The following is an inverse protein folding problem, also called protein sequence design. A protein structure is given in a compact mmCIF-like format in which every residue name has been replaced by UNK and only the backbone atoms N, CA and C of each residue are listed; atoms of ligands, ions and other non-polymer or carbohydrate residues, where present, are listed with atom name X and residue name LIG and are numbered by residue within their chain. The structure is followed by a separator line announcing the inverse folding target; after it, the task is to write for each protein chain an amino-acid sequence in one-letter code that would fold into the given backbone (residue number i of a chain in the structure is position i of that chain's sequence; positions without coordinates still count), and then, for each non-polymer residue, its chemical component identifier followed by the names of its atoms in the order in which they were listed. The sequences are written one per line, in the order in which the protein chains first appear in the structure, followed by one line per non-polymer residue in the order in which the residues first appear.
data_IF_782606674516
#
_entry.id   IF_782606674516
#
_cell.length_a   1.000
_cell.length_b   1.000
_cell.length_c   1.000
_cell.angle_alpha   90.00
_cell.angle_beta   90.00
_cell.angle_gamma   90.00
#
_symmetry.space_group_name_H-M   'P 1'
#
loop_
_entity.id
_entity.type
_entity.pdbx_description
1 polymer ?
#
# COMPACT_ATOMS: atom_id res chain seq x y z
N UNK A 1 -0.98 17.57 13.00
CA UNK A 1 0.68 17.17 14.22
C UNK A 1 0.71 15.84 15.10
N UNK A 2 1.31 14.71 14.86
CA UNK A 2 1.43 13.70 15.75
C UNK A 2 1.78 13.94 17.55
N UNK A 3 0.71 13.87 17.89
CA UNK A 3 0.85 13.72 19.75
C UNK A 3 2.11 12.65 20.07
N UNK A 4 1.42 11.54 19.76
CA UNK A 4 2.50 10.82 20.61
C UNK A 4 2.97 9.88 19.53
N UNK A 5 4.35 8.89 19.50
CA UNK A 5 4.70 8.09 19.02
C UNK A 5 5.03 6.93 20.09
N UNK A 6 4.66 5.67 19.67
CA UNK A 6 4.83 4.34 20.62
C UNK A 6 5.02 3.21 19.40
N UNK A 7 6.28 2.87 20.51
CA UNK A 7 6.78 1.57 19.72
C UNK A 7 5.80 0.63 20.04
N UNK A 8 5.19 -0.27 19.42
CA UNK A 8 4.30 -1.48 19.96
C UNK A 8 4.70 -2.71 19.27
N UNK A 9 4.99 -3.81 20.02
CA UNK A 9 5.44 -5.16 19.67
C UNK A 9 4.12 -5.89 19.52
N UNK A 10 3.54 -6.75 18.07
CA UNK A 10 2.17 -6.93 18.24
C UNK A 10 2.89 -8.49 17.19
N UNK A 11 3.51 -9.51 18.39
CA UNK A 11 3.97 -10.55 17.97
C UNK A 11 5.06 -10.71 18.08
N UNK A 12 5.65 -10.55 16.94
CA UNK A 12 7.49 -10.71 16.36
C UNK A 12 7.74 -9.71 15.73
N UNK A 13 6.77 -8.46 15.32
CA UNK A 13 6.95 -7.52 14.65
C UNK A 13 7.08 -5.66 15.45
N UNK A 14 8.00 -5.72 15.25
CA UNK A 14 8.01 -3.92 15.85
C UNK A 14 6.97 -3.53 14.90
N UNK A 15 6.27 -2.22 15.54
CA UNK A 15 5.30 -1.36 14.67
C UNK A 15 5.63 -0.43 15.43
N UNK A 16 5.31 0.89 14.85
CA UNK A 16 5.76 2.26 15.22
C UNK A 16 4.30 2.66 15.02
N UNK A 17 3.06 3.01 16.13
CA UNK A 17 2.49 3.48 16.20
C UNK A 17 2.61 5.10 16.19
N UNK A 18 1.59 5.77 15.71
CA UNK A 18 1.45 7.34 15.06
C UNK A 18 0.18 7.30 16.05
N UNK A 19 -0.28 8.43 17.10
CA UNK A 19 -1.08 8.91 17.21
C UNK A 19 -1.16 10.34 16.67
N UNK A 20 -2.48 11.05 16.37
CA UNK A 20 -3.06 11.95 15.96
C UNK A 20 -3.80 12.78 16.79
N UNK A 21 -3.10 14.34 16.62
CA UNK A 21 -4.27 15.02 17.65
C UNK A 21 -5.74 14.93 16.71
N UNK A 22 -6.40 15.74 17.13
CA UNK A 22 -8.02 15.98 16.10
C UNK A 22 -7.96 16.70 15.46
N UNK A 23 -6.58 17.39 14.52
CA UNK A 23 -6.45 18.37 14.03
C UNK A 23 -6.04 18.27 12.56
N UNK A 24 -6.19 16.57 12.07
CA UNK A 24 -6.01 15.88 10.64
C UNK A 24 -7.57 16.24 10.78
N UNK A 25 -7.45 16.91 9.11
CA UNK A 25 -8.84 16.75 8.15
C UNK A 25 -9.52 15.25 8.22
N UNK A 26 -10.62 15.37 8.38
CA UNK A 26 -11.00 14.02 9.12
C UNK A 26 -11.09 12.79 7.47
N UNK A 27 -9.66 12.86 6.54
CA UNK A 27 -9.34 11.57 6.22
C UNK A 27 -8.43 10.95 6.70
N UNK A 28 -8.04 9.77 6.51
CA UNK A 28 -7.14 8.64 6.78
C UNK A 28 -6.03 9.00 6.22
N UNK A 29 -4.82 8.72 6.86
CA UNK A 29 -3.56 9.07 6.11
C UNK A 29 -2.83 7.95 5.60
N UNK A 30 -2.77 7.98 4.36
CA UNK A 30 -1.96 6.89 3.81
C UNK A 30 -0.92 7.17 3.67
N UNK A 31 0.21 6.14 4.28
CA UNK A 31 1.68 6.33 4.80
C UNK A 31 2.53 4.78 3.92
N UNK A 32 3.67 5.33 3.55
CA UNK A 32 4.30 3.81 3.03
C UNK A 32 4.31 2.92 3.99
N UNK A 33 4.06 1.28 3.46
CA UNK A 33 3.98 0.04 4.66
C UNK A 33 3.12 0.49 5.92
N UNK A 34 2.65 1.25 5.84
CA UNK A 34 1.61 1.83 7.07
C UNK A 34 0.14 1.41 6.90
N UNK A 35 -0.87 0.84 7.94
CA UNK A 35 -1.95 0.30 7.78
C UNK A 35 -3.10 1.09 8.54
N UNK A 36 -3.78 2.22 8.62
CA UNK A 36 -4.50 2.98 9.38
C UNK A 36 -5.71 2.33 9.61
N UNK A 37 -5.52 2.05 11.12
CA UNK A 37 -6.65 1.34 11.64
C UNK A 37 -7.94 2.76 11.88
N UNK A 38 -8.12 3.48 12.39
CA UNK A 38 -8.68 4.41 12.33
C UNK A 38 -8.38 5.91 12.22
N UNK A 39 -9.23 6.95 12.03
CA UNK A 39 -8.91 8.30 11.19
C UNK A 39 -7.40 9.04 12.83
N UNK A 40 -7.41 8.11 14.04
CA UNK A 40 -6.49 8.78 15.11
C UNK A 40 -5.27 7.28 15.24
N UNK A 41 -5.05 6.76 14.85
CA UNK A 41 -4.72 5.78 15.11
C UNK A 41 -3.70 5.28 13.39
N UNK A 42 -2.63 5.16 13.67
CA UNK A 42 -1.80 4.25 12.17
C UNK A 42 -0.67 3.67 12.38
N UNK A 43 -0.54 2.66 12.23
CA UNK A 43 0.43 1.74 12.29
C UNK A 43 1.32 1.53 11.38
N UNK A 44 3.04 1.90 11.75
CA UNK A 44 3.68 1.42 10.86
C UNK A 44 4.63 0.30 10.70
N UNK A 45 4.46 -0.49 10.11
CA UNK A 45 5.48 -1.65 10.15
C UNK A 45 6.81 -1.59 9.25
N UNK A 46 7.64 -2.02 10.14
CA UNK A 46 9.30 -2.14 9.71
C UNK A 46 8.94 -3.82 8.62
N UNK A 47 9.36 -3.78 7.21
CA UNK A 47 9.07 -4.64 6.73
C UNK A 47 9.80 -5.85 6.70
N UNK A 48 9.68 -7.05 7.29
CA UNK A 48 9.82 -8.24 7.91
C UNK A 48 10.81 -8.72 6.68
N UNK A 49 9.89 -8.34 5.48
CA UNK A 49 10.58 -9.17 3.88
C UNK A 49 11.43 -8.44 3.19
N UNK A 50 11.85 -8.98 2.60
CA UNK A 50 13.01 -8.51 1.66
C UNK A 50 12.47 -7.65 0.30
N UNK A 51 11.27 -7.64 0.65
CA UNK A 51 10.53 -7.12 -0.38
C UNK A 51 9.47 -5.33 -0.13
N UNK A 52 9.65 -4.55 0.02
CA UNK A 52 9.15 -2.67 0.15
C UNK A 52 7.45 -3.17 -0.64
N UNK A 53 6.56 -1.96 -0.20
CA UNK A 53 5.59 -2.14 -0.59
C UNK A 53 5.91 -1.63 -1.83
N UNK A 54 6.34 -0.70 -2.41
CA UNK A 54 6.89 -0.40 -3.79
C UNK A 54 7.25 -1.73 -4.64
N UNK A 55 8.66 -2.91 -3.89
CA UNK A 55 8.56 -3.86 -4.59
C UNK A 55 7.40 -5.13 -5.14
N UNK A 56 5.98 -4.54 -3.94
CA UNK A 56 5.15 -5.30 -4.12
C UNK A 56 3.99 -4.89 -5.22
N UNK A 57 4.27 -3.66 -5.23
CA UNK A 57 3.43 -3.38 -6.76
C UNK A 57 4.13 -3.19 -7.89
N UNK A 58 4.96 -3.23 -7.78
CA UNK A 58 5.81 -3.16 -9.26
C UNK A 58 5.61 -5.30 -10.05
N UNK A 59 6.02 -5.76 -8.15
CA UNK A 59 6.01 -6.89 -9.08
C UNK A 59 5.06 -7.52 -9.34
N UNK A 60 3.17 -7.24 -8.84
CA UNK A 60 2.25 -7.40 -9.29
C UNK A 60 1.56 -6.63 -10.17
N UNK A 61 1.82 -6.01 -10.96
CA UNK A 61 1.80 -5.16 -11.78
C UNK A 61 2.22 -5.58 -13.17
N UNK A 62 3.94 -5.71 -12.88
CA UNK A 62 4.60 -6.37 -13.65
C UNK A 62 3.37 -8.29 -14.27
N UNK A 63 3.68 -8.83 -13.48
CA UNK A 63 3.30 -10.00 -13.07
C UNK A 63 1.87 -9.64 -14.12
N UNK A 64 0.94 -9.32 -14.15
CA UNK A 64 -0.72 -8.95 -14.43
C UNK A 64 -0.48 -8.52 -16.04
N UNK A 65 0.66 -7.21 -16.09
CA UNK A 65 0.95 -6.63 -17.39
C UNK A 65 1.37 -7.95 -18.25
N UNK A 66 2.24 -8.90 -17.83
CA UNK A 66 2.79 -9.90 -18.50
C UNK A 66 1.81 -10.91 -19.14
N UNK A 67 0.79 -11.09 -18.29
CA UNK A 67 0.09 -11.99 -18.73
C UNK A 67 -1.15 -11.69 -19.48
N UNK A 68 -1.63 -10.46 -19.34
CA UNK A 68 -2.60 -9.95 -19.98
C UNK A 68 -2.00 -9.97 -21.35
N UNK A 69 -1.03 -9.34 -21.64
CA UNK A 69 -0.03 -8.93 -23.08
C UNK A 69 0.44 -10.60 -23.52
N UNK A 70 0.71 -11.59 -23.21
CA UNK A 70 1.23 -12.57 -23.87
C UNK A 70 0.25 -13.80 -24.09
N UNK A 71 -1.00 -13.62 -22.72
CA UNK A 71 -2.25 -14.75 -22.55
C UNK A 71 -3.11 -14.14 -22.77
N UNK A 72 -3.33 -13.30 -23.48
CA UNK A 72 -4.76 -12.34 -23.43
C UNK A 72 -5.97 -13.59 -23.50
N UNK A 73 -6.14 -14.28 -24.12
CA UNK A 73 -7.31 -14.83 -24.44
C UNK A 73 -7.64 -15.93 -22.61
N UNK A 74 -6.76 -16.48 -22.56
CA UNK A 74 -6.55 -16.69 -20.93
C UNK A 74 -6.75 -16.46 -20.02
N UNK A 75 -6.17 -15.07 -19.97
CA UNK A 75 -6.78 -13.70 -18.84
C UNK A 75 -8.09 -13.47 -19.00
N UNK A 76 -8.74 -13.24 -19.78
CA UNK A 76 -9.97 -13.11 -20.20
C UNK A 76 -10.97 -14.24 -19.62
N UNK A 77 -10.55 -15.37 -19.83
CA UNK A 77 -11.53 -16.10 -19.36
C UNK A 77 -11.12 -16.62 -18.10
N UNK A 78 -10.08 -15.91 -17.23
CA UNK A 78 -9.74 -16.09 -15.99
C UNK A 78 -10.49 -14.92 -15.41
N UNK A 79 -10.63 -13.77 -15.78
CA UNK A 79 -11.45 -12.36 -15.42
C UNK A 79 -12.49 -12.55 -15.68
N UNK A 80 -13.47 -13.37 -15.93
CA UNK A 80 -14.70 -13.81 -16.48
C UNK A 80 -15.01 -14.77 -15.58
N UNK A 81 -14.00 -15.59 -14.89
CA UNK A 81 -14.69 -16.96 -14.02
C UNK A 81 -14.37 -16.92 -12.35
N UNK A 82 -13.49 -15.70 -12.23
CA UNK A 82 -12.65 -15.53 -11.47
C UNK A 82 -13.21 -13.88 -10.73
N UNK A 83 -14.80 -13.52 -9.98
CA UNK A 83 -14.84 -12.32 -10.02
C UNK A 83 -13.78 -11.55 -9.13
N UNK A 84 -13.43 -12.23 -8.37
CA UNK A 84 -12.81 -11.68 -7.04
C UNK A 84 -11.05 -11.69 -7.70
N UNK A 85 -10.44 -11.98 -8.40
CA UNK A 85 -8.82 -12.04 -8.94
C UNK A 85 -9.72 -10.76 -10.09
N UNK A 86 -10.41 -10.69 -10.69
CA UNK A 86 -10.92 -9.07 -11.28
C UNK A 86 -10.99 -7.99 -10.54
N UNK A 87 -11.94 -8.20 -9.16
CA UNK A 87 -11.78 -6.91 -8.69
C UNK A 87 -10.64 -6.64 -7.84
N UNK A 88 -9.22 -7.64 -6.95
CA UNK A 88 -8.10 -7.25 -6.64
C UNK A 88 -7.27 -6.94 -7.47
N UNK A 89 -7.12 -7.39 -9.18
CA UNK A 89 -6.11 -6.78 -10.07
C UNK A 89 -6.92 -5.27 -10.15
N UNK A 90 -7.88 -5.24 -10.39
CA UNK A 90 -8.64 -3.42 -10.30
C UNK A 90 -8.45 -2.48 -9.09
N UNK A 91 -8.36 -3.21 -8.31
CA UNK A 91 -8.25 -2.42 -6.60
C UNK A 91 -6.99 -1.87 -7.09
N UNK A 92 -5.69 -3.26 -7.43
CA UNK A 92 -4.50 -2.66 -7.88
C UNK A 92 -3.72 -1.80 -8.91
N UNK A 93 -4.62 -1.95 -9.78
CA UNK A 93 -4.36 -0.77 -10.90
C UNK A 93 -4.41 0.56 -10.29
N UNK A 94 -5.75 0.77 -9.56
CA UNK A 94 -6.19 1.92 -9.28
C UNK A 94 -5.14 2.38 -8.06
N UNK A 95 -5.03 1.58 -6.98
CA UNK A 95 -4.07 2.39 -5.98
C UNK A 95 -2.65 2.55 -6.57
N UNK A 96 -2.13 2.02 -7.81
CA UNK A 96 -0.95 1.73 -7.96
C UNK A 96 -0.75 3.16 -8.74
N UNK A 97 -1.76 3.86 -9.44
CA UNK A 97 -1.72 4.79 -10.49
C UNK A 97 -1.12 6.34 -9.13
N UNK A 98 -1.87 6.31 -8.07
CA UNK A 98 -1.69 7.12 -7.10
C UNK A 98 -0.04 7.26 -6.21
N UNK A 99 -0.69 5.53 -5.83
CA UNK A 99 0.57 5.61 -4.75
C UNK A 99 2.10 5.00 -5.51
N UNK A 100 2.19 4.63 -6.42
CA UNK A 100 3.73 3.81 -6.87
C UNK A 100 4.37 4.81 -7.51
N UNK A 101 3.65 6.15 -7.82
CA UNK A 101 4.77 7.38 -8.16
C UNK A 101 5.27 8.10 -6.46
N UNK A 102 4.58 7.94 -5.80
CA UNK A 102 5.45 8.25 -4.42
C UNK A 102 5.83 7.35 -3.68
N UNK A 103 5.21 6.36 -3.78
CA UNK A 103 6.39 4.92 -3.19
C UNK A 103 8.03 5.22 -4.02
N UNK A 104 7.96 5.50 -5.54
CA UNK A 104 9.23 5.71 -5.84
C UNK A 104 9.51 7.11 -5.72
N UNK A 105 9.22 8.14 -5.51
CA UNK A 105 9.37 9.38 -5.04
C UNK A 105 10.51 8.84 -3.70
N UNK A 106 9.52 8.33 -3.00
CA UNK A 106 10.12 8.12 -1.47
C UNK A 106 11.21 7.28 -1.72
N UNK A 107 11.70 6.15 -2.33
CA UNK A 107 12.68 5.27 -2.53
C UNK A 107 14.20 6.05 -2.99
N UNK A 108 13.48 7.31 -4.07
CA UNK A 108 14.62 7.91 -4.47
C UNK A 108 15.02 9.06 -3.34
N UNK A 109 14.14 10.07 -2.85
CA UNK A 109 14.75 11.30 -1.95
C UNK A 109 14.70 10.48 -0.71
N UNK A 110 15.01 9.05 -0.40
CA UNK A 110 14.26 8.80 1.05
C UNK A 110 13.67 9.27 1.96
N UNK A 111 12.53 9.91 1.70
CA UNK A 111 11.56 10.48 1.84
C UNK A 111 9.95 9.74 2.12
N UNK A 112 9.43 9.57 3.30
CA UNK A 112 8.08 9.22 2.99
C UNK A 112 7.28 10.40 2.74
N UNK A 113 6.23 10.14 1.04
CA UNK A 113 4.87 10.90 0.94
C UNK A 113 4.18 10.42 1.93
N UNK A 114 3.45 11.77 2.19
CA UNK A 114 1.54 11.40 2.78
C UNK A 114 1.11 11.63 1.72
N UNK A 115 -0.25 10.82 1.69
CA UNK A 115 -1.19 10.51 0.58
C UNK A 115 -2.45 11.44 1.63
N UNK A 116 -3.12 12.60 1.49
CA UNK A 116 -4.58 12.76 1.81
C UNK A 116 -5.52 12.06 1.05
N UNK A 117 -6.21 11.82 2.01
CA UNK A 117 -7.62 10.76 1.16
C UNK A 117 -8.87 12.05 0.78
#
# INVERSE_FOLDING_TARGET
MFEKLQAVRLSDSLMIQLEYDNTLPSGSLRIPEGASLNSKYTFLRRPDSAITEFGSYYAALYMSGMFCRYFPDIWMKHLATHSELSIIVEQVCDEAIYRLPLLALAELDQIAYLLPE
#
